data_IF_197673203770
#
_entry.id   IF_197673203770
#
_cell.length_a   1.000
_cell.length_b   1.000
_cell.length_c   1.000
_cell.angle_alpha   90.00
_cell.angle_beta   90.00
_cell.angle_gamma   90.00
#
_symmetry.space_group_name_H-M   'P 1'
#
loop_
_entity.id
_entity.type
_entity.pdbx_description
1 polymer ?
#
# COMPACT_ATOMS: atom_id res chain seq x y z
N UNK A 1 -7.98 4.19 -2.23
CA UNK A 1 -6.93 4.45 -1.47
C UNK A 1 -7.41 4.44 -0.15
N UNK A 2 -8.42 5.43 0.11
CA UNK A 2 -9.04 5.37 1.38
C UNK A 2 -9.65 4.16 1.93
N UNK A 3 -10.25 3.38 1.42
CA UNK A 3 -10.55 2.35 1.91
C UNK A 3 -9.59 1.05 2.64
N UNK A 4 -8.51 1.48 1.51
CA UNK A 4 -7.61 0.23 2.06
C UNK A 4 -6.79 1.08 3.54
N UNK A 5 -7.19 2.07 3.64
CA UNK A 5 -6.84 2.63 5.09
C UNK A 5 -7.27 2.53 6.42
N UNK A 6 -9.04 2.42 5.86
CA UNK A 6 -9.90 1.98 6.63
C UNK A 6 -9.52 0.48 7.34
N UNK A 7 -9.21 -0.36 5.88
CA UNK A 7 -9.19 -1.82 6.38
C UNK A 7 -7.59 -1.81 7.14
N UNK A 8 -6.73 -1.16 6.79
CA UNK A 8 -5.71 -1.03 7.57
C UNK A 8 -6.25 -0.78 9.42
N UNK A 9 -6.59 -0.21 9.58
CA UNK A 9 -7.22 0.59 10.77
C UNK A 9 -7.57 -0.57 11.47
N UNK A 10 -8.73 -0.88 10.93
CA UNK A 10 -9.74 -2.49 11.10
C UNK A 10 -8.95 -3.12 11.78
N UNK A 11 -8.01 -4.12 10.82
CA UNK A 11 -6.92 -5.37 10.33
C UNK A 11 -5.63 -5.36 11.17
N UNK A 12 -5.37 -3.85 11.42
CA UNK A 12 -3.97 -3.74 12.01
C UNK A 12 -3.58 -3.11 13.06
N UNK A 13 -5.00 -2.38 13.84
CA UNK A 13 -5.21 -1.43 14.62
C UNK A 13 -3.53 -1.77 16.16
N UNK A 14 -3.72 -3.13 16.02
CA UNK A 14 -2.11 -3.01 17.11
C UNK A 14 -1.04 -2.88 16.66
N UNK A 15 -0.55 -3.06 15.68
CA UNK A 15 0.51 -2.94 15.22
C UNK A 15 0.97 -1.17 15.03
N UNK A 16 -0.42 -0.68 13.67
CA UNK A 16 -0.55 1.04 13.73
C UNK A 16 -0.72 1.46 15.19
N UNK A 17 -1.37 1.17 16.35
CA UNK A 17 -0.87 1.56 17.84
C UNK A 17 0.54 2.12 18.32
N UNK A 18 1.05 0.73 18.03
CA UNK A 18 2.62 0.29 18.74
C UNK A 18 3.28 1.49 17.52
N UNK A 19 3.27 1.30 16.22
CA UNK A 19 4.38 2.43 15.67
C UNK A 19 4.03 3.74 16.05
N UNK A 20 3.05 3.85 16.22
CA UNK A 20 2.48 5.29 16.52
C UNK A 20 2.96 5.67 18.09
N UNK A 21 2.89 4.79 19.05
CA UNK A 21 3.68 4.89 20.52
C UNK A 21 4.74 5.76 20.03
N UNK A 22 5.61 4.45 19.29
CA UNK A 22 7.00 4.61 19.14
C UNK A 22 7.19 6.05 18.94
N UNK A 23 7.12 6.46 17.54
CA UNK A 23 7.13 7.85 17.17
C UNK A 23 6.71 8.98 17.92
N UNK A 24 5.90 8.88 18.62
CA UNK A 24 5.17 9.87 19.66
C UNK A 24 6.76 9.79 21.00
N UNK A 25 6.93 8.91 21.18
CA UNK A 25 8.11 8.68 22.06
C UNK A 25 9.34 8.79 21.67
N UNK A 26 9.58 9.03 20.55
CA UNK A 26 11.28 8.87 20.17
C UNK A 26 11.35 10.08 18.50
N UNK A 27 10.19 11.18 18.70
CA UNK A 27 10.60 12.47 17.77
C UNK A 27 12.02 12.74 17.23
N UNK A 28 12.53 12.43 18.04
CA UNK A 28 14.23 13.17 17.61
C UNK A 28 14.98 11.84 17.05
N UNK A 29 14.67 10.74 17.22
CA UNK A 29 14.80 9.88 16.52
C UNK A 29 13.92 8.79 16.02
N UNK A 30 13.29 9.39 14.58
CA UNK A 30 12.27 7.97 14.44
C UNK A 30 12.65 6.97 13.95
N UNK A 31 13.75 6.78 13.38
CA UNK A 31 14.56 6.02 12.85
C UNK A 31 14.40 4.48 14.25
N UNK A 32 14.71 4.91 15.48
CA UNK A 32 14.31 3.81 16.49
C UNK A 32 13.11 3.08 15.60
N UNK A 33 12.29 3.52 15.66
CA UNK A 33 10.62 3.13 15.26
C UNK A 33 10.59 1.96 14.23
N UNK A 34 11.95 1.94 13.10
CA UNK A 34 11.51 1.01 12.31
C UNK A 34 11.24 -0.57 12.11
N UNK A 35 11.40 -0.90 13.18
CA UNK A 35 11.32 -2.58 13.05
C UNK A 35 9.48 -2.58 13.22
N UNK A 36 8.86 -1.49 14.18
CA UNK A 36 7.53 -1.69 14.19
C UNK A 36 6.81 -0.73 12.99
N UNK A 37 7.43 0.04 12.26
CA UNK A 37 7.33 0.20 10.84
C UNK A 37 7.21 -1.21 9.83
N UNK A 38 7.99 -1.96 9.83
CA UNK A 38 8.04 -3.27 9.22
C UNK A 38 7.32 -4.11 9.40
N UNK A 39 6.63 -4.33 11.15
CA UNK A 39 5.57 -5.24 11.45
C UNK A 39 4.53 -4.39 10.75
N UNK A 40 3.91 -2.98 10.78
CA UNK A 40 2.89 -2.41 10.38
C UNK A 40 2.64 -3.09 8.87
N UNK A 41 3.68 -2.59 7.97
CA UNK A 41 3.59 -2.54 6.59
C UNK A 41 3.16 -4.40 6.37
N UNK A 42 4.33 -5.13 6.87
CA UNK A 42 3.89 -6.38 7.01
C UNK A 42 2.08 -6.77 7.34
N UNK A 43 1.66 -6.35 8.16
CA UNK A 43 0.42 -6.54 8.60
C UNK A 43 -0.55 -5.94 7.24
N UNK A 44 -0.39 -5.06 6.79
CA UNK A 44 -0.92 -4.44 5.88
C UNK A 44 -1.08 -5.11 4.79
N UNK A 45 0.09 -5.12 4.00
CA UNK A 45 -0.04 -5.91 2.92
C UNK A 45 -0.30 -7.66 2.91
N UNK A 46 -0.53 -7.89 4.09
CA UNK A 46 -1.21 -9.49 4.27
C UNK A 46 -2.51 -9.47 4.67
N UNK A 47 -2.84 -8.54 5.29
CA UNK A 47 -4.39 -7.84 5.68
C UNK A 47 -5.15 -7.08 4.20
N UNK A 48 -5.08 -6.64 3.67
CA UNK A 48 -5.44 -5.56 2.79
C UNK A 48 -5.12 -5.87 1.16
N UNK A 49 -5.39 -7.01 0.25
CA UNK A 49 -5.14 -7.65 -0.76
C UNK A 49 -4.65 -6.33 -1.49
N UNK A 50 -4.90 -4.99 -2.07
CA UNK A 50 -4.72 -3.74 -3.02
C UNK A 50 -3.07 -3.87 -2.35
N UNK A 51 -3.28 -3.73 -1.42
CA UNK A 51 -1.92 -3.66 -0.71
C UNK A 51 -0.95 -4.60 -1.09
N UNK A 52 -0.91 -5.82 -0.79
CA UNK A 52 -0.52 -6.64 -1.44
C UNK A 52 0.50 -6.70 -2.40
N UNK A 53 -0.68 -6.30 -3.81
CA UNK A 53 -0.71 -6.72 -5.21
C UNK A 53 0.08 -5.48 -5.60
N UNK A 54 -0.11 -4.14 -4.93
CA UNK A 54 0.50 -3.04 -4.87
C UNK A 54 2.35 -3.28 -4.44
N UNK A 55 2.20 -3.60 -3.16
CA UNK A 55 3.71 -3.93 -2.65
C UNK A 55 4.01 -4.71 -3.60
N UNK A 56 3.84 -6.02 -4.36
CA UNK A 56 4.39 -6.88 -5.66
C UNK A 56 4.68 -6.54 -6.52
N UNK A 57 3.66 -5.79 -6.98
CA UNK A 57 3.99 -5.63 -8.61
C UNK A 57 4.37 -3.74 -8.54
N UNK A 58 4.46 -3.42 -8.08
CA UNK A 58 4.93 -1.65 -8.01
C UNK A 58 6.54 -1.71 -7.20
N UNK A 59 6.76 -2.63 -6.44
CA UNK A 59 8.13 -3.09 -6.11
C UNK A 59 9.29 -1.93 -6.67
N UNK A 60 9.93 -2.37 -8.20
CA UNK A 60 10.70 -1.35 -8.99
C UNK A 60 10.67 0.44 -8.53
N UNK A 61 9.01 0.44 -9.10
CA UNK A 61 8.94 1.99 -8.66
C UNK A 61 9.37 2.74 -7.16
N UNK A 62 8.65 1.94 -6.09
CA UNK A 62 9.03 2.04 -4.77
C UNK A 62 10.52 2.57 -4.75
N UNK A 63 11.21 1.54 -4.70
CA UNK A 63 13.24 1.39 -4.94
C UNK A 63 13.54 2.51 -5.75
N UNK A 64 12.68 2.64 -6.61
CA UNK A 64 13.13 4.10 -7.60
C UNK A 64 13.08 5.56 -6.86
N UNK A 65 11.75 5.35 -5.94
CA UNK A 65 11.36 6.90 -5.40
C UNK A 65 12.03 6.61 -4.29
N UNK A 66 12.06 5.23 -3.37
CA UNK A 66 13.30 5.38 -2.14
C UNK A 66 14.54 6.01 -2.49
N UNK A 67 14.95 5.48 -3.18
CA UNK A 67 16.84 5.65 -3.61
C UNK A 67 16.37 6.90 -4.18
N UNK A 68 15.79 8.25 -4.86
CA UNK A 68 15.70 9.11 -5.08
C UNK A 68 15.86 9.85 -3.86
N UNK A 69 14.61 10.00 -2.76
CA UNK A 69 14.88 10.38 -1.46
C UNK A 69 15.79 10.68 -0.86
N UNK A 70 16.51 9.15 -0.34
CA UNK A 70 17.78 9.00 -0.13
C UNK A 70 18.89 9.85 -0.65
N UNK A 71 18.75 10.68 -2.16
CA UNK A 71 19.75 11.04 -2.38
C UNK A 71 19.51 12.81 -2.31
N UNK A 72 18.81 13.24 -2.18
CA UNK A 72 17.85 14.69 -2.45
C UNK A 72 17.23 15.73 -1.05
N UNK A 73 16.75 14.39 -0.39
CA UNK A 73 16.25 15.07 1.05
C UNK A 73 17.11 16.21 1.63
N UNK A 74 18.61 15.19 1.76
CA UNK A 74 19.58 16.37 2.54
C UNK A 74 20.06 17.91 2.01
N UNK A 75 19.22 17.93 0.67
CA UNK A 75 19.61 19.30 -0.26
C UNK A 75 18.31 19.85 -0.38
N UNK A 76 17.42 19.77 0.05
CA UNK A 76 16.48 20.28 0.57
C UNK A 76 14.94 20.70 -0.41
N UNK A 77 13.55 21.09 -0.07
CA UNK A 77 12.34 20.41 -0.93
C UNK A 77 12.65 20.85 -1.85
N UNK A 78 13.23 21.61 -2.69
CA UNK A 78 12.99 21.95 -4.31
C UNK A 78 13.94 20.72 -4.78
N UNK A 79 14.71 20.74 -4.25
CA UNK A 79 16.05 19.80 -4.77
C UNK A 79 14.90 18.09 -4.87
N UNK A 80 14.62 18.18 -3.69
CA UNK A 80 13.27 16.72 -4.10
C UNK A 80 12.01 17.14 -4.77
N UNK A 81 11.74 18.00 -4.91
CA UNK A 81 10.95 18.03 -6.02
C UNK A 81 10.83 18.00 -7.23
N UNK A 82 11.99 18.92 -7.60
CA UNK A 82 12.80 18.44 -9.16
C UNK A 82 13.46 17.61 -9.23
N UNK A 83 14.08 16.74 -8.17
CA UNK A 83 14.81 15.06 -8.76
C UNK A 83 13.47 13.98 -8.87
N UNK A 84 12.37 14.10 -7.94
CA UNK A 84 12.02 13.00 -7.29
C UNK A 84 10.21 12.97 -7.83
N UNK A 85 9.70 14.16 -7.80
CA UNK A 85 8.78 13.82 -8.50
C UNK A 85 8.42 13.18 -9.79
N UNK A 86 9.34 12.88 -10.97
CA UNK A 86 8.82 12.24 -12.11
C UNK A 86 8.86 10.62 -11.24
N UNK A 87 9.96 10.22 -10.49
CA UNK A 87 9.50 8.88 -9.70
C UNK A 87 8.17 9.01 -8.89
N UNK A 88 7.95 9.77 -8.36
CA UNK A 88 6.59 9.43 -7.53
C UNK A 88 5.44 9.95 -8.85
N UNK A 89 5.27 10.52 -10.00
CA UNK A 89 4.61 9.64 -11.05
C UNK A 89 4.37 8.14 -11.28
N UNK A 90 5.96 7.71 -11.37
CA UNK A 90 5.86 6.50 -12.19
C UNK A 90 5.12 5.48 -11.37
N UNK A 91 5.37 5.68 -9.82
CA UNK A 91 4.90 4.62 -8.56
C UNK A 91 3.34 5.04 -8.59
N UNK A 92 2.87 6.24 -8.93
CA UNK A 92 1.90 6.72 -8.66
C UNK A 92 0.92 5.50 -10.23
N UNK A 93 1.35 5.76 -11.50
CA UNK A 93 0.79 5.44 -12.41
C UNK A 93 0.58 3.43 -12.25
N UNK A 94 1.57 3.32 -11.46
CA UNK A 94 2.06 1.79 -11.41
C UNK A 94 0.63 1.31 -10.13
N UNK A 95 0.68 2.25 -9.32
CA UNK A 95 -0.43 1.89 -8.00
C UNK A 95 -1.92 2.05 -8.80
N UNK A 96 -2.35 2.83 -9.84
CA UNK A 96 -3.39 3.13 -10.30
C UNK A 96 -3.69 1.83 -11.33
N UNK A 97 -2.64 1.27 -11.90
CA UNK A 97 -3.07 0.44 -12.96
C UNK A 97 -3.29 -0.91 -12.02
N UNK A 98 -2.55 -1.16 -10.96
CA UNK A 98 -2.43 -2.24 -10.02
C UNK A 98 -4.55 -2.19 -9.51
N UNK A 99 -4.77 -1.04 -8.72
CA UNK A 99 -6.00 -1.26 -8.61
C UNK A 99 -7.11 -1.36 -9.46
N UNK A 100 -7.14 -0.71 -10.82
CA UNK A 100 -8.05 -1.67 -11.77
C UNK A 100 -8.03 -2.72 -12.30
N UNK A 101 -7.00 -2.96 -11.93
CA UNK A 101 -6.56 -4.43 -12.60
C UNK A 101 -7.10 -5.80 -11.40
N UNK A 102 -6.99 -5.24 -9.93
CA UNK A 102 -7.68 -5.83 -9.00
C UNK A 102 -8.98 -5.72 -8.82
N UNK A 103 -9.90 -4.23 -9.03
CA UNK A 103 -11.00 -4.04 -9.14
C UNK A 103 -12.00 -4.56 -9.97
N UNK A 104 -11.09 -5.04 -11.93
CA UNK A 104 -11.94 -6.01 -12.64
C UNK A 104 -11.96 -7.62 -12.92
N UNK A 105 -10.85 -7.77 -11.44
CA UNK A 105 -10.73 -9.30 -11.24
C UNK A 105 -11.78 -9.46 -10.24
N UNK A 106 -12.08 -8.71 -9.16
CA UNK A 106 -12.96 -9.03 -8.15
C UNK A 106 -14.50 -8.67 -8.75
N UNK A 107 -14.66 -8.03 -9.78
CA UNK A 107 -15.65 -7.95 -10.19
C UNK A 107 -16.14 -9.38 -10.94
N UNK A 108 -15.31 -9.94 -11.78
CA UNK A 108 -15.55 -10.87 -12.84
C UNK A 108 -16.11 -12.35 -11.70
N UNK A 109 -15.13 -12.44 -10.96
CA UNK A 109 -14.97 -13.17 -9.60
C UNK A 109 -16.90 -13.14 -9.04
N UNK A 110 -17.29 -11.97 -8.59
CA UNK A 110 -18.67 -12.00 -8.82
C UNK A 110 -19.53 -12.40 -9.44
N UNK A 111 -18.94 -12.19 -10.52
CA UNK A 111 -20.00 -12.02 -11.79
C UNK A 111 -20.04 -13.88 -11.93
N UNK A 112 -18.94 -14.37 -12.11
CA UNK A 112 -19.08 -16.07 -11.81
C UNK A 112 -19.70 -16.57 -10.83
N UNK A 113 -19.38 -16.45 -9.84
CA UNK A 113 -20.46 -16.83 -8.84
C UNK A 113 -21.88 -16.63 -8.77
N UNK A 114 -22.49 -15.30 -8.97
CA UNK A 114 -23.77 -14.85 -9.53
C UNK A 114 -24.37 -16.34 -10.56
N UNK A 115 -23.12 -16.43 -11.43
CA UNK A 115 -23.86 -17.58 -12.53
C UNK A 115 -24.00 -18.40 -12.15
N UNK A 116 -22.79 -19.03 -11.42
CA UNK A 116 -23.09 -20.59 -10.56
C UNK A 116 -24.35 -20.75 -9.85
N UNK A 117 -24.13 -19.88 -8.86
CA UNK A 117 -25.61 -20.16 -8.12
C UNK A 117 -26.73 -20.01 -8.45
N UNK A 118 -27.05 -18.79 -10.09
CA UNK A 118 -28.48 -19.40 -10.79
C UNK A 118 -28.52 -20.61 -11.18
N UNK A 119 -27.24 -21.10 -11.58
CA UNK A 119 -27.49 -22.58 -12.42
C UNK A 119 -27.71 -23.41 -12.14
N UNK A 120 -27.54 -23.49 -10.32
CA UNK A 120 -27.30 -24.10 -9.65
C UNK A 120 -28.99 -24.60 -8.58
N UNK A 121 -29.61 -23.33 -9.17
CA UNK A 121 -30.93 -22.99 -8.50
C UNK A 121 -32.06 -23.68 -9.44
N UNK A 122 -31.88 -23.39 -10.92
CA UNK A 122 -32.47 -24.01 -11.81
C UNK A 122 -32.23 -25.20 -12.40
N UNK A 123 -31.54 -26.15 -11.91
CA UNK A 123 -31.31 -27.64 -12.10
C UNK A 123 -31.71 -28.77 -10.77
N UNK A 124 -32.31 -28.04 -9.67
CA UNK A 124 -32.88 -28.27 -8.51
C UNK A 124 -34.68 -28.33 -8.80
#
# INVERSE_FOLDING_TARGET
>A
MESSIDQVAAKCGKQLDTFQRCILANQKDPGACEPYKVELSRCAANAVPLLHEVKSRCSPQVLAYDRCLAQFTSQGDEAVEKNCTPRLRDLWLCTEKVKRDVEERDNSDVRKSKQQGKAALESA
#
